data_IF_814452921604
#
_entry.id   IF_814452921604
#
_cell.length_a   1.000
_cell.length_b   1.000
_cell.length_c   1.000
_cell.angle_alpha   90.00
_cell.angle_beta   90.00
_cell.angle_gamma   90.00
#
_symmetry.space_group_name_H-M   'P 1'
#
loop_
_entity.id
_entity.type
_entity.pdbx_description
1 polymer ?
#
# COMPACT_ATOMS: atom_id res chain seq x y z
N UNK A 1 7.83 -17.88 -11.26
CA UNK A 1 8.19 -18.15 -12.73
C UNK A 1 7.48 -16.60 -13.82
N UNK A 2 8.38 -16.34 -14.87
CA UNK A 2 7.65 -14.91 -15.52
C UNK A 2 6.72 -15.09 -16.47
N UNK A 3 5.67 -13.95 -16.62
CA UNK A 3 4.94 -14.07 -17.10
C UNK A 3 4.81 -12.59 -18.02
N UNK A 4 4.57 -13.21 -19.11
CA UNK A 4 4.77 -11.74 -20.21
C UNK A 4 3.12 -10.91 -19.69
N UNK A 5 2.33 -11.48 -19.74
CA UNK A 5 0.89 -10.72 -19.83
C UNK A 5 1.19 -9.94 -18.00
N UNK A 6 1.55 -11.12 -17.10
CA UNK A 6 2.16 -9.97 -15.38
C UNK A 6 3.13 -8.85 -15.81
N UNK A 7 4.36 -8.93 -16.71
CA UNK A 7 5.08 -7.43 -16.83
C UNK A 7 4.31 -6.59 -17.79
N UNK A 8 3.43 -7.16 -18.84
CA UNK A 8 2.75 -6.00 -19.84
C UNK A 8 1.55 -5.07 -19.10
N UNK A 9 0.91 -5.77 -18.38
CA UNK A 9 -0.40 -5.49 -17.34
C UNK A 9 0.25 -4.36 -16.26
N UNK A 10 1.52 -4.85 -15.45
CA UNK A 10 2.19 -3.77 -14.72
C UNK A 10 2.95 -2.89 -15.15
N UNK A 11 3.47 -2.76 -16.17
CA UNK A 11 3.95 -1.49 -17.31
C UNK A 11 2.56 -0.64 -17.30
N UNK A 12 1.52 -0.82 -18.05
CA UNK A 12 0.55 -0.32 -18.05
C UNK A 12 -0.54 0.61 -17.16
N UNK A 13 -0.43 -0.19 -15.88
CA UNK A 13 -1.16 0.35 -14.80
C UNK A 13 -0.44 1.06 -14.24
N UNK A 14 0.75 1.89 -14.54
CA UNK A 14 1.51 2.70 -14.21
C UNK A 14 1.77 3.83 -14.79
N UNK A 15 1.06 3.86 -16.29
CA UNK A 15 0.66 5.10 -17.20
C UNK A 15 1.89 4.56 -18.52
N UNK A 16 2.85 3.29 -18.72
CA UNK A 16 3.04 3.41 -19.80
C UNK A 16 2.17 2.87 -21.33
N UNK A 17 2.49 3.35 -22.25
CA UNK A 17 1.83 3.20 -23.31
C UNK A 17 1.34 1.70 -24.11
N UNK A 18 0.61 1.32 -24.31
CA UNK A 18 0.39 -0.45 -24.66
C UNK A 18 1.75 -0.87 -25.43
N UNK A 19 2.59 0.31 -26.60
CA UNK A 19 3.52 -0.55 -27.06
C UNK A 19 4.60 -0.17 -26.33
N UNK A 20 4.84 0.30 -25.33
CA UNK A 20 5.74 0.92 -24.60
C UNK A 20 6.09 -0.57 -23.46
N UNK A 21 4.71 -1.02 -23.05
CA UNK A 21 4.56 -1.69 -21.99
C UNK A 21 4.60 -3.25 -22.84
N UNK A 22 4.28 -3.65 -24.26
CA UNK A 22 5.06 -4.68 -24.96
C UNK A 22 6.31 -4.37 -25.44
N UNK A 23 7.00 -3.85 -25.42
CA UNK A 23 8.61 -3.65 -25.42
C UNK A 23 9.43 -4.00 -24.62
N UNK A 24 8.65 -3.53 -23.69
CA UNK A 24 9.29 -3.70 -22.17
C UNK A 24 8.99 -4.99 -22.04
N UNK A 25 7.97 -6.26 -21.94
CA UNK A 25 7.54 -7.47 -21.81
C UNK A 25 8.42 -8.26 -22.44
N UNK A 26 8.24 -8.17 -23.75
CA UNK A 26 9.14 -8.56 -25.04
C UNK A 26 10.72 -8.67 -24.87
N UNK A 27 11.71 -7.30 -24.05
CA UNK A 27 12.68 -7.46 -23.59
C UNK A 27 12.61 -8.34 -22.39
N UNK A 28 12.37 -8.07 -21.44
CA UNK A 28 12.17 -9.57 -20.32
C UNK A 28 11.66 -10.96 -21.03
N UNK A 29 10.71 -10.94 -21.64
CA UNK A 29 11.24 -12.32 -22.74
C UNK A 29 12.47 -13.25 -23.04
N UNK A 30 13.04 -11.83 -23.75
CA UNK A 30 14.62 -12.41 -24.21
C UNK A 30 15.18 -12.89 -23.06
N UNK A 31 15.35 -12.12 -21.98
CA UNK A 31 16.03 -11.69 -20.82
C UNK A 31 15.79 -13.26 -19.96
N UNK A 32 14.57 -14.32 -20.35
CA UNK A 32 13.86 -14.69 -19.36
C UNK A 32 14.26 -16.33 -19.34
N UNK A 33 15.27 -16.68 -18.03
CA UNK A 33 15.03 -18.22 -18.37
C UNK A 33 14.45 -18.52 -16.98
N UNK A 34 14.59 -20.31 -16.81
CA UNK A 34 13.97 -21.05 -15.79
C UNK A 34 14.61 -20.15 -14.41
N UNK A 35 14.13 -20.34 -13.21
CA UNK A 35 14.00 -19.59 -11.71
C UNK A 35 14.66 -18.21 -12.03
N UNK A 36 14.10 -17.27 -13.20
CA UNK A 36 14.69 -15.85 -12.63
C UNK A 36 13.82 -15.33 -11.89
N UNK A 37 14.70 -14.28 -11.23
CA UNK A 37 14.18 -13.55 -9.53
C UNK A 37 13.07 -12.86 -10.23
N UNK A 38 12.12 -12.48 -9.32
CA UNK A 38 11.23 -11.58 -10.18
C UNK A 38 11.58 -10.13 -9.46
N UNK A 39 12.69 -9.96 -8.49
CA UNK A 39 13.31 -8.90 -8.07
C UNK A 39 14.31 -8.62 -9.46
N UNK A 40 14.64 -9.17 -10.06
CA UNK A 40 15.56 -9.16 -11.68
C UNK A 40 14.60 -8.28 -12.90
N UNK A 41 13.39 -9.00 -12.85
CA UNK A 41 12.44 -8.61 -13.36
C UNK A 41 11.34 -7.02 -13.31
N UNK A 42 11.44 -6.78 -12.06
CA UNK A 42 11.04 -5.55 -11.21
C UNK A 42 12.34 -4.57 -11.91
N UNK A 43 13.68 -5.25 -11.37
CA UNK A 43 14.64 -3.91 -11.50
C UNK A 43 15.08 -3.33 -13.04
N UNK A 44 15.15 -4.46 -13.62
CA UNK A 44 15.04 -4.53 -15.71
C UNK A 44 13.38 -3.69 -16.29
N UNK A 45 12.41 -3.66 -15.48
CA UNK A 45 11.16 -2.71 -15.70
C UNK A 45 11.35 -1.53 -15.30
N UNK A 46 11.77 -1.52 -14.28
CA UNK A 46 11.89 0.27 -13.45
C UNK A 46 12.76 0.77 -14.43
N UNK A 47 13.80 0.23 -14.54
CA UNK A 47 15.07 0.89 -15.24
C UNK A 47 14.46 1.31 -16.52
N UNK A 48 13.84 0.46 -17.72
CA UNK A 48 13.53 0.79 -18.81
C UNK A 48 11.91 1.87 -18.57
N UNK A 49 11.40 1.89 -17.94
CA UNK A 49 10.89 2.53 -17.63
C UNK A 49 11.13 4.45 -17.16
N UNK A 50 11.92 3.99 -16.48
CA UNK A 50 13.23 5.34 -16.13
C UNK A 50 13.59 6.06 -17.09
N UNK A 51 13.98 5.33 -18.13
CA UNK A 51 14.19 5.77 -19.66
C UNK A 51 13.54 6.42 -20.43
N UNK A 52 12.45 6.27 -20.22
CA UNK A 52 11.37 6.56 -21.60
C UNK A 52 9.76 7.23 -20.80
N UNK A 53 9.35 7.12 -19.55
CA UNK A 53 8.52 7.84 -18.70
C UNK A 53 8.82 7.79 -16.94
N UNK A 54 9.51 8.40 -17.21
CA UNK A 54 10.34 8.18 -15.08
C UNK A 54 9.14 8.99 -14.36
N UNK A 55 7.83 9.53 -14.97
CA UNK A 55 6.68 9.41 -13.76
C UNK A 55 5.91 8.09 -13.48
N UNK A 56 5.90 7.15 -14.92
CA UNK A 56 5.51 5.55 -14.72
C UNK A 56 6.75 5.01 -13.87
N UNK A 57 8.01 5.06 -13.93
CA UNK A 57 8.83 4.41 -13.02
C UNK A 57 8.65 4.83 -11.13
N UNK A 58 8.45 6.16 -11.00
CA UNK A 58 7.76 6.76 -9.95
C UNK A 58 6.84 5.59 -9.60
N UNK A 59 5.81 5.87 -10.26
CA UNK A 59 4.46 4.91 -9.62
C UNK A 59 5.02 3.75 -9.22
N UNK A 60 5.40 2.89 -10.68
CA UNK A 60 6.15 2.10 -10.59
C UNK A 60 6.70 1.38 -9.39
N UNK A 61 7.49 2.49 -8.27
CA UNK A 61 8.22 1.96 -7.36
C UNK A 61 7.74 2.41 -5.75
N UNK A 62 6.12 2.74 -6.04
CA UNK A 62 5.63 3.23 -4.99
C UNK A 62 5.34 1.70 -3.70
N UNK A 63 5.24 1.30 -4.27
CA UNK A 63 5.34 -0.36 -3.30
C UNK A 63 6.60 -0.31 -2.20
N UNK A 64 7.55 -0.07 -3.44
CA UNK A 64 8.87 0.12 -2.96
C UNK A 64 9.35 0.99 -1.87
N UNK A 65 9.17 2.49 -2.12
CA UNK A 65 8.72 3.70 -1.28
C UNK A 65 8.31 3.31 -0.16
N UNK A 66 6.78 2.99 -0.46
CA UNK A 66 5.96 2.64 1.18
C UNK A 66 6.37 1.82 2.21
N UNK A 67 7.55 0.82 1.28
CA UNK A 67 8.22 -0.07 2.41
C UNK A 67 9.32 0.52 3.20
N UNK A 68 9.69 1.16 2.92
CA UNK A 68 10.84 2.33 3.15
C UNK A 68 10.41 3.19 4.62
N UNK A 69 9.13 3.66 4.79
CA UNK A 69 8.88 4.32 5.79
C UNK A 69 8.73 3.09 7.38
N UNK A 70 9.72 1.84 7.55
CA UNK A 70 9.76 1.18 8.19
C UNK A 70 11.18 1.23 8.66
N UNK A 71 11.58 0.56 10.06
CA UNK A 71 10.32 -0.19 10.56
C UNK A 71 9.38 0.11 11.30
N UNK A 72 9.77 1.20 12.21
CA UNK A 72 8.41 1.99 12.70
C UNK A 72 7.10 2.33 12.08
N UNK A 73 5.98 1.94 12.60
CA UNK A 73 4.98 2.09 12.25
C UNK A 73 4.16 3.69 12.43
N UNK A 74 4.88 4.24 12.87
CA UNK A 74 4.78 5.60 12.89
C UNK A 74 4.38 6.58 11.52
N UNK A 75 5.52 6.20 10.79
CA UNK A 75 5.83 7.16 9.45
C UNK A 75 4.55 6.96 8.50
N UNK A 76 3.75 5.41 9.06
CA UNK A 76 3.47 4.71 7.96
C UNK A 76 2.09 5.53 8.31
N UNK A 77 1.66 5.56 9.63
CA UNK A 77 0.63 6.14 10.17
C UNK A 77 0.23 7.54 9.76
N UNK A 78 1.43 8.37 9.82
CA UNK A 78 0.99 9.76 9.93
C UNK A 78 0.73 10.23 7.95
N UNK A 79 1.64 8.94 7.18
CA UNK A 79 1.59 9.41 5.74
C UNK A 79 -0.13 9.03 5.50
N UNK A 80 -0.53 8.13 5.97
CA UNK A 80 -2.37 7.48 5.67
C UNK A 80 -2.99 8.65 6.01
N UNK A 81 -2.51 9.32 7.46
CA UNK A 81 -3.48 10.65 7.97
C UNK A 81 -3.61 11.51 6.96
N UNK A 82 -2.13 12.17 5.88
CA UNK A 82 -1.64 12.87 5.47
C UNK A 82 -2.79 12.65 3.82
N UNK A 83 -2.58 11.15 3.41
CA UNK A 83 -3.74 10.67 2.45
C UNK A 83 -5.36 11.40 2.61
N UNK A 84 -5.80 10.48 4.03
CA UNK A 84 -7.09 11.19 4.38
C UNK A 84 -7.14 12.59 4.69
N UNK A 85 -6.13 13.72 5.04
CA UNK A 85 -6.45 14.77 4.54
C UNK A 85 -6.52 15.70 3.63
N UNK A 86 -5.57 14.67 2.32
CA UNK A 86 -5.79 15.32 0.89
C UNK A 86 -7.38 15.22 0.04
N UNK A 87 -7.71 14.02 1.07
CA UNK A 87 -9.35 13.49 0.67
C UNK A 87 -10.53 14.09 0.99
N UNK A 88 -9.90 15.44 1.99
CA UNK A 88 -10.80 16.40 2.74
C UNK A 88 -11.10 16.05 3.97
N UNK A 89 -10.70 14.77 4.89
CA UNK A 89 -11.12 14.09 5.95
C UNK A 89 -10.22 15.82 7.02
N UNK A 90 -11.02 16.03 7.72
CA UNK A 90 -10.37 15.65 9.62
C UNK A 90 -9.45 15.01 10.05
N UNK A 91 -8.16 14.39 10.18
CA UNK A 91 -7.76 13.46 10.32
C UNK A 91 -6.98 13.79 12.10
N UNK A 92 -7.09 12.90 13.35
CA UNK A 92 -6.43 13.02 14.06
C UNK A 92 -5.47 11.55 14.20
N UNK A 93 -4.39 11.49 14.68
CA UNK A 93 -3.95 10.49 14.91
C UNK A 93 -3.06 10.34 16.35
N UNK A 94 -3.33 8.76 16.68
CA UNK A 94 -2.56 8.61 18.19
C UNK A 94 -3.64 8.88 19.27
N UNK A 95 -5.14 8.58 18.92
CA UNK A 95 -6.12 8.51 19.54
C UNK A 95 -6.74 7.68 21.05
N UNK A 96 -6.59 8.30 21.64
CA UNK A 96 -7.39 6.97 22.74
C UNK A 96 -9.01 7.15 22.74
N UNK A 97 -9.73 5.96 22.16
CA UNK A 97 -11.37 5.82 22.59
C UNK A 97 -11.69 5.41 23.24
N UNK A 98 -12.89 6.06 24.05
CA UNK A 98 -13.20 4.44 25.07
C UNK A 98 -14.31 3.85 24.42
N UNK A 99 -14.51 2.29 24.72
CA UNK A 99 -15.31 1.15 24.21
C UNK A 99 -16.40 1.44 25.19
N UNK A 100 -17.13 0.64 25.03
CA UNK A 100 -18.50 -0.13 26.63
C UNK A 100 -17.69 -0.99 27.31
N UNK A 101 -17.14 -1.92 26.72
CA UNK A 101 -16.29 -2.79 27.78
C UNK A 101 -14.96 -2.37 27.84
N UNK A 102 -14.48 -2.23 26.64
CA UNK A 102 -12.63 -1.70 27.30
C UNK A 102 -12.66 0.00 27.56
N UNK A 103 -12.30 0.21 28.64
CA UNK A 103 -12.58 2.10 28.57
C UNK A 103 -11.14 2.47 27.90
N UNK A 104 -10.11 2.34 27.54
CA UNK A 104 -9.56 2.84 26.29
C UNK A 104 -8.65 2.02 25.16
N UNK A 105 -8.88 2.60 23.83
CA UNK A 105 -8.89 1.98 23.02
C UNK A 105 -7.32 2.51 22.54
N UNK A 106 -5.93 2.32 22.18
CA UNK A 106 -5.14 3.24 21.38
C UNK A 106 -5.80 3.26 19.88
N UNK A 107 -6.00 4.00 19.14
CA UNK A 107 -6.56 3.75 17.53
C UNK A 107 -5.32 4.80 16.89
N UNK A 108 -4.73 4.36 15.89
CA UNK A 108 -3.47 4.66 15.26
C UNK A 108 -4.42 6.43 14.32
N UNK A 109 -5.70 6.50 14.01
CA UNK A 109 -5.82 7.33 13.40
C UNK A 109 -7.62 7.65 13.30
N UNK A 110 -8.16 8.58 13.89
CA UNK A 110 -9.65 9.13 13.55
C UNK A 110 -9.84 9.85 12.39
N UNK A 111 -10.53 10.03 11.10
CA UNK A 111 -10.99 10.49 10.22
C UNK A 111 -12.47 11.03 9.77
N UNK A 112 -12.57 12.05 9.76
CA UNK A 112 -14.14 12.24 9.59
C UNK A 112 -14.39 13.23 8.12
N UNK A 113 -15.50 13.10 8.11
CA UNK A 113 -15.76 13.92 6.49
C UNK A 113 -17.57 13.95 6.47
N UNK A 114 -17.95 15.09 6.75
CA UNK A 114 -19.47 15.19 6.62
C UNK A 114 -20.21 14.42 7.97
N UNK A 115 -20.30 13.37 7.59
CA UNK A 115 -21.53 12.43 8.82
C UNK A 115 -20.40 11.39 8.66
N UNK A 116 -19.65 10.73 8.17
CA UNK A 116 -18.69 9.88 8.05
C UNK A 116 -17.17 9.80 8.98
N UNK A 117 -17.36 8.78 10.00
CA UNK A 117 -16.11 8.83 10.69
C UNK A 117 -15.60 7.14 10.38
N UNK A 118 -14.72 7.59 10.06
CA UNK A 118 -13.33 6.49 9.79
C UNK A 118 -12.60 5.87 11.15
N UNK A 119 -12.50 4.77 11.79
CA UNK A 119 -11.64 4.57 12.89
C UNK A 119 -10.46 3.06 12.46
N UNK A 120 -8.90 3.95 12.46
CA UNK A 120 -8.60 3.48 11.03
C UNK A 120 -6.50 2.67 12.40
N UNK A 121 -6.54 1.68 12.03
CA UNK A 121 -5.60 0.68 12.50
C UNK A 121 -4.66 0.76 11.15
N UNK A 122 -3.10 1.07 10.70
CA UNK A 122 -2.36 0.91 10.32
C UNK A 122 -1.72 -0.37 11.07
N UNK A 123 -2.27 -1.58 10.00
CA UNK A 123 -1.11 -2.71 10.02
C UNK A 123 -0.20 -2.63 8.95
N UNK A 124 1.18 -2.02 9.35
CA UNK A 124 2.21 -1.64 8.56
C UNK A 124 3.32 -3.52 8.30
N UNK A 125 3.75 -3.85 6.75
CA UNK A 125 4.70 -4.90 6.89
C UNK A 125 5.48 -4.32 5.79
N UNK A 126 6.85 -4.22 6.40
CA UNK A 126 8.08 -3.65 5.48
C UNK A 126 9.04 -4.81 4.72
N UNK A 127 8.58 -5.65 5.32
CA UNK A 127 9.00 -7.27 4.09
C UNK A 127 8.26 -7.62 3.04
N UNK A 128 8.93 -8.24 2.02
CA UNK A 128 8.48 -8.53 0.99
C UNK A 128 8.01 -9.83 1.03
N UNK A 129 6.10 -9.87 1.17
CA UNK A 129 5.86 -11.52 0.49
C UNK A 129 5.05 -11.19 2.25
N UNK A 130 5.32 -10.82 3.06
CA UNK A 130 4.64 -10.39 4.33
C UNK A 130 2.94 -9.94 4.13
N UNK A 131 1.76 -10.37 4.88
CA UNK A 131 0.64 -10.21 4.83
C UNK A 131 0.01 -9.59 6.07
N UNK A 132 -1.25 -9.01 6.01
CA UNK A 132 -1.76 -9.05 7.25
C UNK A 132 -2.67 -10.04 7.53
N UNK A 133 -2.45 -10.45 8.66
CA UNK A 133 -3.11 -11.78 9.02
C UNK A 133 -4.59 -11.68 9.40
N UNK A 134 -5.63 -12.07 9.08
CA UNK A 134 -7.26 -12.24 9.47
C UNK A 134 -7.41 -11.66 10.77
N UNK A 135 -6.99 -12.23 11.80
CA UNK A 135 -6.64 -12.39 13.60
C UNK A 135 -6.36 -10.52 13.41
N UNK A 136 -5.44 -10.21 12.78
CA UNK A 136 -5.47 -8.69 12.89
C UNK A 136 -7.01 -7.63 12.87
N UNK A 137 -7.46 -8.19 11.83
CA UNK A 137 -8.90 -7.57 11.38
C UNK A 137 -10.09 -8.05 12.09
N UNK A 138 -10.18 -8.87 12.55
CA UNK A 138 -11.28 -9.66 13.27
C UNK A 138 -10.68 -8.91 14.79
N UNK A 139 -9.77 -8.60 15.29
CA UNK A 139 -9.17 -7.95 16.67
C UNK A 139 -9.68 -6.30 16.06
N UNK A 140 -9.52 -5.95 15.23
CA UNK A 140 -9.83 -4.50 14.86
C UNK A 140 -11.62 -4.54 14.47
N UNK A 141 -12.07 -5.39 13.98
CA UNK A 141 -13.81 -5.32 14.02
C UNK A 141 -14.03 -5.65 15.13
N UNK A 142 -13.51 -6.53 16.17
CA UNK A 142 -13.99 -6.41 17.84
C UNK A 142 -13.85 -5.04 18.27
N UNK A 143 -12.49 -4.16 17.97
CA UNK A 143 -12.52 -3.05 19.02
C UNK A 143 -13.12 -2.11 18.64
N UNK A 144 -13.83 -2.21 16.83
CA UNK A 144 -14.66 -1.26 16.05
C UNK A 144 -16.07 -1.50 16.63
N UNK A 145 -16.66 -2.51 17.05
CA UNK A 145 -17.42 -2.90 17.88
C UNK A 145 -18.17 -2.23 19.07
N UNK A 146 -17.22 -2.56 19.99
CA UNK A 146 -17.06 -1.66 21.27
C UNK A 146 -16.79 -0.60 21.25
N UNK A 147 -16.35 0.26 20.48
CA UNK A 147 -16.28 1.55 20.12
C UNK A 147 -17.46 2.45 19.63
N UNK A 148 -18.33 1.39 18.79
CA UNK A 148 -19.67 2.05 17.93
C UNK A 148 -20.63 1.80 19.08
N UNK A 149 -20.58 0.79 19.78
CA UNK A 149 -22.04 0.58 20.76
C UNK A 149 -21.94 1.67 21.77
N UNK A 150 -21.39 2.78 22.00
CA UNK A 150 -21.73 3.66 23.02
C UNK A 150 -22.84 4.39 22.51
N UNK A 151 -23.59 4.35 23.71
CA UNK A 151 -25.04 5.19 23.93
C UNK A 151 -24.55 6.54 23.80
#
# INVERSE_FOLDING_TARGET
>A
MFSFRKVYESAKRVGASPTLAKEIAETIKREAFPGIKTSFIYKTVKKLLSKKVPKSALRFSLKSGMRKLGPAGFAFEKYIGEIFKRLGYRVKINQYLPGRCIRSYEIDFVAEKDKLIYIGECKYRNLSGDRVHSMDVLANYARFLDISKRP
#
